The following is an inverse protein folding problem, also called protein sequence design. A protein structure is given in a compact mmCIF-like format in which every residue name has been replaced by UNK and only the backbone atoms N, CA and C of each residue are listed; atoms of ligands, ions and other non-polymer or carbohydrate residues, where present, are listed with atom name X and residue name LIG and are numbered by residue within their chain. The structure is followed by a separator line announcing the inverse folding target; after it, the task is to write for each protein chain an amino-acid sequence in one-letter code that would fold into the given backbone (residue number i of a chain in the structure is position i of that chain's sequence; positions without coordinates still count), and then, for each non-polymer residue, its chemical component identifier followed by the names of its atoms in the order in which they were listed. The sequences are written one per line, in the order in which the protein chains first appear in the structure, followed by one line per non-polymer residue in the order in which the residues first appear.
data_IF_003403540892
#
_entry.id   IF_003403540892
#
_cell.length_a   1.000
_cell.length_b   1.000
_cell.length_c   1.000
_cell.angle_alpha   90.00
_cell.angle_beta   90.00
_cell.angle_gamma   90.00
#
_symmetry.space_group_name_H-M   'P 1'
#
loop_
_entity.id
_entity.type
_entity.pdbx_description
1 polymer ?
#
# COMPACT_ATOMS: atom_id res chain seq x y z
N UNK A 1 -40.74 -28.13 -15.82
CA UNK A 1 -41.19 -26.71 -16.24
C UNK A 1 -40.95 -26.20 -14.69
N UNK A 2 -40.02 -26.02 -14.12
CA UNK A 2 -38.68 -25.10 -14.41
C UNK A 2 -37.61 -25.25 -13.41
N UNK A 3 -36.17 -25.59 -13.70
CA UNK A 3 -35.62 -25.13 -12.69
C UNK A 3 -35.30 -23.40 -11.89
N UNK A 4 -35.84 -23.02 -10.93
CA UNK A 4 -35.28 -21.94 -10.08
C UNK A 4 -33.92 -21.59 -10.69
N UNK A 5 -33.47 -20.01 -11.36
CA UNK A 5 -32.34 -19.88 -11.12
C UNK A 5 -31.64 -19.81 -10.16
N UNK A 6 -30.88 -19.72 -9.40
CA UNK A 6 -29.84 -19.17 -8.47
C UNK A 6 -28.93 -18.24 -9.36
N UNK A 7 -29.50 -16.95 -8.93
CA UNK A 7 -28.85 -15.54 -9.40
C UNK A 7 -27.61 -15.59 -8.28
N UNK A 8 -26.30 -16.17 -8.43
CA UNK A 8 -25.55 -15.57 -7.78
C UNK A 8 -25.28 -14.55 -7.86
N UNK A 9 -25.20 -13.59 -7.19
CA UNK A 9 -24.91 -12.38 -6.80
C UNK A 9 -23.33 -12.03 -6.78
N UNK A 10 -22.76 -11.96 -8.17
CA UNK A 10 -21.62 -11.30 -8.03
C UNK A 10 -21.10 -10.36 -7.79
N UNK A 11 -20.33 -10.21 -6.86
CA UNK A 11 -20.15 -8.98 -6.07
C UNK A 11 -19.39 -8.31 -7.35
N UNK A 12 -19.97 -7.07 -7.67
CA UNK A 12 -19.09 -5.93 -8.54
C UNK A 12 -18.21 -5.60 -8.08
N UNK A 13 -16.42 -5.68 -8.27
CA UNK A 13 -15.63 -5.61 -7.33
C UNK A 13 -15.93 -4.24 -8.63
N UNK A 14 -16.55 -2.88 -8.09
CA UNK A 14 -16.21 -1.54 -8.42
C UNK A 14 -15.04 -1.38 -8.81
N UNK A 15 -14.90 -0.44 -9.92
CA UNK A 15 -13.11 -0.31 -10.16
C UNK A 15 -12.40 0.36 -9.39
N UNK A 16 -11.08 -0.28 -9.21
CA UNK A 16 -10.17 0.07 -8.45
C UNK A 16 -10.09 1.87 -8.57
N UNK A 17 -10.03 2.98 -7.97
CA UNK A 17 -9.33 3.90 -8.14
C UNK A 17 -7.76 4.21 -8.10
N UNK A 18 -7.14 4.96 -8.85
CA UNK A 18 -6.11 5.49 -9.11
C UNK A 18 -5.00 5.25 -8.29
N UNK A 19 -5.62 5.47 -6.51
CA UNK A 19 -4.87 6.04 -5.49
C UNK A 19 -4.73 3.91 -5.13
N UNK A 20 -5.59 3.66 -5.20
CA UNK A 20 -5.80 1.99 -4.66
C UNK A 20 -5.28 1.34 -5.55
N UNK A 21 -4.85 1.43 -6.68
CA UNK A 21 -3.59 0.71 -7.34
C UNK A 21 -2.39 1.31 -7.34
N UNK A 22 -2.27 2.56 -6.39
CA UNK A 22 -0.70 2.86 -6.13
C UNK A 22 -0.28 2.71 -4.83
N UNK A 23 -1.15 2.22 -4.17
CA UNK A 23 -1.30 1.23 -2.48
C UNK A 23 -0.73 0.17 -3.37
N UNK A 24 -1.26 -0.45 -4.44
CA UNK A 24 -0.82 -2.32 -4.99
C UNK A 24 0.27 -2.23 -5.36
N UNK A 25 0.99 -0.76 -6.32
CA UNK A 25 2.48 -0.97 -7.49
C UNK A 25 3.07 -0.90 -5.74
N UNK A 26 2.81 0.21 -4.95
CA UNK A 26 3.53 0.40 -3.85
C UNK A 26 4.12 -0.83 -2.94
N UNK A 27 2.95 -1.93 -2.24
CA UNK A 27 3.49 -2.87 -2.09
C UNK A 27 3.80 -4.17 -2.94
N UNK A 28 3.46 -4.10 -4.34
CA UNK A 28 4.22 -4.91 -5.66
C UNK A 28 5.83 -4.60 -5.76
N UNK A 29 6.56 -3.28 -5.28
CA UNK A 29 7.32 -3.24 -5.20
C UNK A 29 8.34 -3.16 -3.95
N UNK A 30 7.90 -3.01 -2.66
CA UNK A 30 8.40 -3.97 -1.72
C UNK A 30 8.41 -5.31 -1.88
N UNK A 31 7.39 -6.09 -2.21
CA UNK A 31 7.80 -7.36 -2.42
C UNK A 31 8.72 -7.79 -3.30
N UNK A 32 8.84 -7.25 -4.50
CA UNK A 32 10.11 -7.23 -5.08
C UNK A 32 11.43 -7.04 -4.71
N UNK A 33 11.60 -6.59 -3.79
CA UNK A 33 13.10 -7.03 -3.18
C UNK A 33 13.45 -8.28 -3.00
N UNK A 34 12.84 -8.76 -2.86
CA UNK A 34 12.65 -10.51 -2.27
C UNK A 34 13.30 -10.99 -3.70
N UNK A 35 12.86 -10.58 -4.57
CA UNK A 35 13.32 -11.28 -6.28
C UNK A 35 13.90 -11.14 -6.27
N UNK A 36 14.58 -9.56 -6.55
CA UNK A 36 15.85 -9.14 -7.37
C UNK A 36 16.97 -9.28 -6.30
N UNK A 37 16.64 -10.17 -5.42
CA UNK A 37 18.13 -10.68 -4.65
C UNK A 37 18.79 -11.84 -5.09
N UNK A 38 17.75 -12.74 -5.89
CA UNK A 38 18.80 -13.83 -6.10
C UNK A 38 20.02 -13.68 -6.97
N UNK A 39 20.80 -12.22 -7.77
CA UNK A 39 21.38 -12.38 -8.58
C UNK A 39 22.27 -11.03 -9.07
N UNK A 40 21.77 -10.28 -7.69
CA UNK A 40 21.82 -8.69 -7.95
C UNK A 40 22.46 -8.59 -6.61
N UNK A 41 23.02 -8.89 -5.35
CA UNK A 41 23.55 -8.12 -4.18
C UNK A 41 23.85 -7.01 -4.81
N UNK A 42 25.03 -6.76 -5.12
CA UNK A 42 25.33 -5.52 -5.81
C UNK A 42 24.98 -4.36 -6.79
N UNK A 43 23.61 -4.54 -7.48
CA UNK A 43 22.87 -3.47 -7.76
C UNK A 43 21.40 -2.49 -7.14
N UNK A 44 21.34 -3.58 -5.98
CA UNK A 44 20.28 -3.24 -5.45
C UNK A 44 20.55 -1.91 -4.30
N UNK A 45 20.53 -0.54 -4.66
CA UNK A 45 21.09 0.55 -4.09
C UNK A 45 20.34 0.95 -3.06
N UNK A 46 20.51 1.00 -1.94
CA UNK A 46 19.72 1.21 -0.81
C UNK A 46 19.17 2.62 -1.10
N UNK A 47 19.63 3.04 -1.47
CA UNK A 47 19.22 4.52 -1.67
C UNK A 47 18.30 4.73 -3.07
N UNK A 48 18.67 3.77 -3.79
CA UNK A 48 17.74 3.65 -5.09
C UNK A 48 16.23 3.17 -4.86
N UNK A 49 16.16 1.90 -3.93
CA UNK A 49 15.14 1.79 -3.39
C UNK A 49 13.88 2.28 -2.59
N UNK A 50 14.74 3.12 -2.25
CA UNK A 50 14.11 4.56 -0.49
C UNK A 50 13.58 5.20 -1.87
N UNK A 51 14.50 5.91 -2.64
CA UNK A 51 13.64 6.89 -3.36
C UNK A 51 12.48 6.53 -4.65
N UNK A 52 12.55 5.11 -4.85
CA UNK A 52 11.27 5.23 -5.44
C UNK A 52 10.26 4.84 -4.82
N UNK A 53 10.28 4.05 -3.68
CA UNK A 53 9.36 4.10 -2.62
C UNK A 53 8.76 5.52 -2.14
N UNK A 54 9.52 6.06 -1.99
CA UNK A 54 9.22 7.76 -1.22
C UNK A 54 8.47 8.53 -2.44
N UNK A 55 8.88 8.21 -3.41
CA UNK A 55 7.91 8.81 -4.51
C UNK A 55 6.63 8.31 -5.16
N UNK A 56 6.60 6.88 -4.69
CA UNK A 56 5.28 5.94 -4.79
C UNK A 56 4.37 6.62 -3.77
N UNK A 57 4.99 6.99 -2.60
CA UNK A 57 4.46 7.42 -1.17
C UNK A 57 3.61 8.71 -1.35
N UNK A 58 4.27 9.67 -2.15
CA UNK A 58 3.84 10.82 -2.19
C UNK A 58 2.93 10.86 -3.65
N UNK A 59 2.82 10.31 -4.30
CA UNK A 59 2.18 9.85 -5.70
C UNK A 59 0.76 9.75 -5.18
N UNK A 60 0.95 8.29 -4.26
CA UNK A 60 -0.75 7.69 -3.20
C UNK A 60 -1.16 8.72 -3.05
N UNK A 61 -0.28 9.77 -1.69
CA UNK A 61 -1.15 10.98 -0.68
C UNK A 61 -1.44 11.91 -1.48
N UNK A 62 -1.24 11.87 -3.20
CA UNK A 62 -1.33 13.56 -4.02
C UNK A 62 -2.55 12.44 -4.56
N UNK A 63 -2.86 11.54 -4.93
CA UNK A 63 -4.17 10.94 -5.98
C UNK A 63 -5.05 11.03 -4.64
N UNK A 64 -5.19 10.46 -3.18
CA UNK A 64 -6.23 10.59 -1.92
C UNK A 64 -6.66 11.90 -1.82
N UNK A 65 -5.55 12.38 -2.09
CA UNK A 65 -5.99 14.16 -1.74
C UNK A 65 -7.20 14.85 -2.56
N UNK A 66 -6.98 14.63 -3.87
CA UNK A 66 -7.55 14.20 -4.78
C UNK A 66 -9.20 13.76 -4.24
N UNK A 67 -8.92 12.57 -4.76
CA UNK A 67 -9.96 11.53 -4.02
C UNK A 67 -11.18 12.06 -2.93
N UNK A 68 -10.58 12.42 -1.70
CA UNK A 68 -10.80 12.94 -0.50
C UNK A 68 -12.02 14.21 -1.01
N UNK A 69 -11.26 15.71 -1.34
CA UNK A 69 -11.74 16.84 -2.34
C UNK A 69 -13.19 16.68 -3.08
N UNK A 70 -13.23 15.40 -4.07
CA UNK A 70 -14.02 15.15 -4.86
C UNK A 70 -15.27 13.98 -4.03
N UNK A 71 -14.95 13.69 -2.98
CA UNK A 71 -15.71 13.46 -2.11
C UNK A 71 -16.44 14.60 -1.60
N UNK A 72 -15.49 15.37 -0.49
CA UNK A 72 -16.04 16.67 0.30
C UNK A 72 -16.80 17.83 -1.01
N UNK A 73 -16.51 17.84 -1.84
CA UNK A 73 -17.23 18.35 -2.53
C UNK A 73 -18.85 17.89 -3.17
N UNK A 74 -18.94 16.93 -3.38
CA UNK A 74 -20.38 16.28 -3.37
C UNK A 74 -21.02 16.38 -1.79
N UNK A 75 -20.19 16.06 -0.68
CA UNK A 75 -21.12 16.34 0.79
C UNK A 75 -21.55 17.75 0.65
N UNK A 76 -20.69 18.90 0.57
CA UNK A 76 -21.22 20.21 0.63
C UNK A 76 -22.51 20.45 0.36
N UNK A 77 -23.36 20.08 -0.34
CA UNK A 77 -24.65 20.79 -0.64
C UNK A 77 -25.64 20.09 0.44
N UNK A 78 -25.04 18.67 0.84
CA UNK A 78 -26.07 18.20 2.04
C UNK A 78 -26.15 19.11 3.21
N UNK A 79 -25.28 19.13 3.99
CA UNK A 79 -24.96 19.95 5.24
C UNK A 79 -23.03 20.06 5.69
N UNK A 80 -23.06 21.53 6.64
CA UNK A 80 -21.86 21.71 6.61
C UNK A 80 -20.92 20.89 7.42
N UNK A 81 -21.65 20.56 8.45
CA UNK A 81 -21.30 19.71 9.67
C UNK A 81 -20.61 17.89 9.45
N UNK A 82 -21.74 17.19 8.30
CA UNK A 82 -21.12 16.30 7.45
C UNK A 82 -19.49 16.36 6.81
N UNK A 83 -19.18 17.70 5.98
CA UNK A 83 -18.43 17.72 5.36
C UNK A 83 -17.26 18.00 6.24
N UNK A 84 -17.51 18.41 7.59
CA UNK A 84 -16.78 19.01 8.42
C UNK A 84 -15.93 17.52 9.04
N UNK A 85 -16.94 16.40 9.32
CA UNK A 85 -17.15 15.35 10.01
C UNK A 85 -15.63 14.29 9.16
N UNK A 86 -16.59 14.37 7.82
CA UNK A 86 -15.53 13.73 7.45
C UNK A 86 -14.22 13.96 7.06
N UNK A 87 -14.20 14.93 6.50
CA UNK A 87 -12.40 15.71 6.51
C UNK A 87 -12.03 15.38 7.68
N UNK A 88 -12.24 15.73 8.94
CA UNK A 88 -11.28 14.86 10.22
C UNK A 88 -11.22 13.51 10.13
N UNK A 89 -12.55 13.14 9.91
CA UNK A 89 -12.38 10.95 10.02
C UNK A 89 -11.47 10.78 8.74
N UNK A 90 -11.22 11.06 7.61
CA UNK A 90 -10.86 10.99 6.37
C UNK A 90 -8.87 11.22 7.06
N UNK A 91 -8.94 12.57 7.25
CA UNK A 91 -7.60 12.37 7.40
C UNK A 91 -6.64 11.59 8.58
N UNK A 92 -7.58 11.13 9.32
CA UNK A 92 -7.17 10.02 10.29
C UNK A 92 -6.90 8.40 9.69
N UNK A 93 -7.55 8.39 8.61
CA UNK A 93 -7.47 7.11 7.82
C UNK A 93 -6.10 7.39 6.89
N UNK A 94 -6.12 8.82 6.49
CA UNK A 94 -4.61 9.07 5.22
C UNK A 94 -3.86 9.07 6.10
N UNK A 95 -3.47 9.67 6.87
CA UNK A 95 -2.53 9.49 7.69
C UNK A 95 -2.51 8.26 8.57
N UNK A 96 -2.85 7.28 8.94
CA UNK A 96 -2.38 5.90 9.27
C UNK A 96 -2.06 5.32 7.87
N UNK A 97 -2.67 5.30 6.50
CA UNK A 97 -2.35 4.85 5.12
C UNK A 97 -0.82 5.28 5.06
N UNK A 98 -0.40 6.59 5.26
CA UNK A 98 0.65 7.04 5.09
C UNK A 98 1.88 6.58 5.42
N UNK A 99 1.50 6.76 7.44
CA UNK A 99 2.72 6.08 8.31
C UNK A 99 3.06 4.57 7.97
N UNK A 100 1.88 3.97 8.13
CA UNK A 100 2.39 2.15 7.41
C UNK A 100 3.14 2.43 6.11
N UNK A 101 3.09 2.74 5.15
CA UNK A 101 4.05 3.02 3.81
C UNK A 101 5.19 3.65 4.37
N UNK A 102 5.39 4.79 5.06
CA UNK A 102 6.62 4.75 5.32
C UNK A 102 7.18 3.95 5.86
N UNK A 103 6.44 3.65 7.00
CA UNK A 103 7.31 2.09 7.58
C UNK A 103 7.75 0.85 7.24
N UNK A 104 7.19 0.90 6.05
CA UNK A 104 7.13 -0.29 4.70
C UNK A 104 8.58 0.10 4.44
N UNK A 105 8.82 1.46 3.95
CA UNK A 105 9.67 1.94 3.16
C UNK A 105 10.63 2.06 4.00
N UNK A 106 11.20 2.18 5.30
CA UNK A 106 12.22 1.84 6.46
C UNK A 106 12.34 0.40 6.20
N UNK A 107 11.52 0.17 6.56
CA UNK A 107 11.78 -1.71 6.71
C UNK A 107 12.81 -2.39 5.72
N UNK A 108 12.01 -1.93 4.19
CA UNK A 108 12.57 -2.55 3.07
C UNK A 108 14.53 -2.25 2.44
N UNK A 109 14.53 -0.62 3.10
CA UNK A 109 16.02 -0.13 3.19
C UNK A 109 16.23 -1.28 4.20
N UNK A 110 16.27 -0.96 5.73
CA UNK A 110 16.91 -1.77 6.61
C UNK A 110 17.17 -3.17 5.92
N UNK A 111 16.01 -4.05 5.56
CA UNK A 111 16.53 -5.43 4.78
C UNK A 111 17.62 -5.49 3.99
N UNK A 112 17.62 -4.71 2.53
CA UNK A 112 18.32 -4.18 2.02
C UNK A 112 19.92 -4.47 2.80
N UNK A 113 19.87 -3.66 3.40
CA UNK A 113 21.23 -3.39 3.96
C UNK A 113 21.94 -4.29 4.78
N UNK A 114 20.70 -5.29 5.51
CA UNK A 114 21.22 -6.44 6.29
C UNK A 114 21.35 -7.15 5.39
N UNK A 115 20.70 -7.81 4.49
CA UNK A 115 21.24 -8.44 3.27
C UNK A 115 22.78 -8.59 2.58
N UNK A 116 23.55 -7.26 2.28
CA UNK A 116 24.28 -6.71 2.10
C UNK A 116 25.36 -6.99 3.11
N UNK A 117 25.43 -6.96 4.00
CA UNK A 117 26.32 -7.29 5.22
C UNK A 117 26.36 -8.58 5.61
N UNK A 118 25.19 -9.94 4.97
CA UNK A 118 25.22 -10.98 5.50
C UNK A 118 25.79 -11.87 4.43
N UNK A 119 27.17 -11.87 4.67
CA UNK A 119 27.86 -12.75 3.12
C UNK A 119 27.28 -14.03 3.42
N UNK A 120 26.25 -14.55 3.15
CA UNK A 120 26.62 -16.26 2.73
C UNK A 120 25.67 -16.72 4.15
N UNK A 121 26.31 -16.74 4.85
CA UNK A 121 25.98 -17.98 6.04
C UNK A 121 24.60 -17.19 6.86
N UNK A 122 23.90 -16.09 6.21
CA UNK A 122 22.66 -15.97 7.32
C UNK A 122 21.01 -15.63 6.40
N UNK A 123 21.57 -15.28 4.85
CA UNK A 123 20.81 -14.88 4.12
C UNK A 123 19.42 -14.93 4.30
N UNK A 124 19.29 -16.54 4.30
CA UNK A 124 17.77 -17.01 3.86
C UNK A 124 17.25 -16.75 5.44
N UNK A 125 17.34 -16.39 6.84
CA UNK A 125 16.99 -15.67 7.85
C UNK A 125 16.29 -14.44 7.61
N UNK A 126 17.17 -13.64 6.97
CA UNK A 126 17.03 -12.43 6.18
C UNK A 126 15.81 -12.48 5.21
N UNK A 127 15.63 -13.58 4.49
CA UNK A 127 14.52 -13.84 3.68
C UNK A 127 13.34 -14.15 4.36
N UNK A 128 13.57 -14.86 4.87
CA UNK A 128 12.63 -15.82 5.89
C UNK A 128 11.69 -14.41 6.54
N UNK A 129 12.37 -13.77 7.22
CA UNK A 129 11.85 -12.07 8.02
C UNK A 129 11.38 -11.27 6.90
N UNK A 130 11.55 -10.69 6.00
CA UNK A 130 11.09 -10.15 5.12
C UNK A 130 10.19 -10.77 4.29
N UNK A 131 9.88 -12.19 4.05
CA UNK A 131 8.36 -12.59 3.63
C UNK A 131 7.74 -12.71 4.51
N UNK A 132 7.92 -12.77 5.35
CA UNK A 132 6.48 -12.68 6.87
C UNK A 132 6.12 -11.22 6.75
N UNK A 133 7.18 -10.54 6.60
CA UNK A 133 7.40 -8.88 6.77
C UNK A 133 6.15 -8.58 5.88
N UNK A 134 6.52 -8.71 4.00
CA UNK A 134 5.76 -8.28 3.26
C UNK A 134 4.43 -9.06 2.78
N UNK A 135 3.68 -10.18 3.48
CA UNK A 135 2.61 -10.52 3.80
C UNK A 135 1.57 -9.87 4.71
N UNK A 136 2.74 -9.58 5.88
CA UNK A 136 1.66 -8.61 7.27
C UNK A 136 1.36 -7.26 6.34
N UNK A 137 2.66 -6.97 5.83
CA UNK A 137 2.52 -5.39 4.73
C UNK A 137 0.84 -5.39 4.29
N UNK A 138 0.97 -6.64 3.15
CA UNK A 138 -0.23 -6.51 2.22
C UNK A 138 -1.18 -6.54 3.05
N UNK A 139 -1.79 -7.40 4.03
CA UNK A 139 -2.85 -7.14 4.86
C UNK A 139 -2.75 -5.70 5.52
N UNK A 140 -2.17 -5.40 6.08
CA UNK A 140 -2.20 -4.15 6.97
C UNK A 140 -2.14 -2.91 5.64
N UNK A 141 -1.81 -2.79 4.76
CA UNK A 141 -2.13 -1.43 3.45
C UNK A 141 -3.68 -1.68 2.87
N UNK A 142 -4.27 -3.42 2.34
CA UNK A 142 -5.32 -3.46 2.33
C UNK A 142 -6.29 -3.61 3.12
N UNK A 143 -5.71 -3.46 4.65
CA UNK A 143 -6.92 -3.19 5.31
C UNK A 143 -7.29 -1.38 6.08
N UNK A 144 -6.17 -0.56 5.70
CA UNK A 144 -6.11 0.54 5.71
C UNK A 144 -6.76 1.33 4.09
N UNK A 145 -6.45 1.11 2.86
CA UNK A 145 -7.09 0.87 1.56
C UNK A 145 -8.89 0.75 1.67
N UNK A 146 -9.23 -0.69 2.56
CA UNK A 146 -10.60 -0.79 2.50
C UNK A 146 -11.36 -0.19 3.56
N UNK A 147 -10.57 0.34 4.48
CA UNK A 147 -11.20 1.75 5.47
C UNK A 147 -11.14 2.58 4.85
N UNK A 148 -10.47 3.17 3.94
CA UNK A 148 -10.73 4.35 3.20
C UNK A 148 -11.84 4.71 2.16
N UNK A 149 -11.93 3.52 1.69
CA UNK A 149 -12.82 3.16 0.45
C UNK A 149 -14.03 3.71 0.56
#
# INVERSE_FOLDING_TARGET
VSPGCQARAVPSEEPKTKWEEMVDQFWQYVADVNTKMDGVVDNLKSSQLTRELDGLIRDTMAELSVYSDDLQNKLAPYTKDAGERFARDFAVLRDRLHADMLGARNKAAQYSEEMRVMMEQNVDDVRNRLNLYTRKLKKRLGKDTEEIR
#
